data_IF_464151680075
#
_entry.id   IF_464151680075
#
_cell.length_a   1.000
_cell.length_b   1.000
_cell.length_c   1.000
_cell.angle_alpha   90.00
_cell.angle_beta   90.00
_cell.angle_gamma   90.00
#
_symmetry.space_group_name_H-M   'P 1'
#
loop_
_entity.id
_entity.type
_entity.pdbx_description
1 polymer ?
#
# COMPACT_ATOMS: atom_id res chain seq x y z
N UNK A 1 -24.31 2.54 -5.55
CA UNK A 1 -23.49 3.12 -6.55
C UNK A 1 -22.05 3.02 -6.14
N UNK A 2 -21.95 1.40 -6.51
CA UNK A 2 -20.67 0.46 -6.12
C UNK A 2 -19.00 1.46 -6.65
N UNK A 3 -18.88 2.01 -5.66
CA UNK A 3 -17.15 2.46 -5.87
C UNK A 3 -16.66 1.02 -5.58
N UNK A 4 -15.56 1.08 -6.99
CA UNK A 4 -14.38 -0.37 -7.27
C UNK A 4 -13.53 -0.22 -6.34
N UNK A 5 -13.20 0.71 -4.98
CA UNK A 5 -12.34 0.43 -4.39
C UNK A 5 -13.04 0.66 -2.57
N UNK A 6 -12.58 -0.40 -2.02
CA UNK A 6 -13.16 -0.87 -0.85
C UNK A 6 -12.05 -0.04 0.30
N UNK A 7 -11.94 1.62 -0.13
CA UNK A 7 -11.23 2.43 1.16
C UNK A 7 -12.04 2.82 1.59
N UNK A 8 -11.62 2.90 3.06
CA UNK A 8 -12.19 3.93 4.12
C UNK A 8 -12.54 5.44 3.44
N UNK A 9 -13.15 6.31 3.89
CA UNK A 9 -12.80 7.77 3.83
C UNK A 9 -11.23 8.11 4.07
N UNK A 10 -10.74 7.32 5.62
CA UNK A 10 -9.17 7.94 6.08
C UNK A 10 -8.70 7.66 5.29
N UNK A 11 -8.96 6.55 4.48
CA UNK A 11 -7.71 5.64 4.06
C UNK A 11 -7.56 6.40 2.59
N UNK A 12 -8.73 6.91 2.25
CA UNK A 12 -8.64 7.78 1.16
C UNK A 12 -8.09 8.93 1.32
N UNK A 13 -8.23 9.40 2.33
CA UNK A 13 -7.55 11.14 2.74
C UNK A 13 -6.00 10.78 2.95
N UNK A 14 -5.49 9.27 3.80
CA UNK A 14 -4.25 9.05 3.83
C UNK A 14 -2.77 9.17 2.27
N UNK A 15 -3.99 8.78 1.02
CA UNK A 15 -3.65 8.90 0.14
C UNK A 15 -3.29 9.78 -0.80
N UNK A 16 -4.58 10.85 -0.62
CA UNK A 16 -4.56 11.95 -0.94
C UNK A 16 -2.49 12.89 -0.46
N UNK A 17 -2.76 12.33 0.95
CA UNK A 17 -1.71 13.05 1.28
C UNK A 17 -0.55 12.44 0.95
N UNK A 18 -0.46 11.57 0.87
CA UNK A 18 0.65 10.44 -0.03
C UNK A 18 1.06 11.06 -0.91
N UNK A 19 0.03 11.23 -1.90
CA UNK A 19 0.32 11.84 -3.37
C UNK A 19 0.95 13.22 -3.14
N UNK A 20 0.46 14.00 -2.69
CA UNK A 20 1.07 15.50 -2.47
C UNK A 20 2.22 15.26 -1.98
N UNK A 21 2.97 14.55 -0.84
CA UNK A 21 4.32 14.40 -0.67
C UNK A 21 5.26 13.66 -1.81
N UNK A 22 4.30 12.71 -2.61
CA UNK A 22 5.27 12.16 -3.49
C UNK A 22 5.51 13.38 -4.54
N UNK A 23 5.04 14.38 -5.28
CA UNK A 23 5.09 15.54 -5.62
C UNK A 23 6.39 16.13 -5.62
N UNK A 24 7.27 15.91 -4.44
CA UNK A 24 8.09 16.93 -3.69
C UNK A 24 9.25 16.13 -3.87
N UNK A 25 9.21 14.58 -4.02
CA UNK A 25 10.46 14.12 -3.87
C UNK A 25 11.65 14.12 -5.12
N UNK A 26 12.45 13.68 -4.82
CA UNK A 26 13.49 13.59 -5.99
C UNK A 26 13.47 11.95 -6.93
N UNK A 27 14.11 12.29 -8.01
CA UNK A 27 14.03 10.63 -8.44
C UNK A 27 14.89 9.50 -7.89
N UNK A 28 15.85 9.62 -7.40
CA UNK A 28 16.19 9.13 -6.16
C UNK A 28 15.56 8.17 -5.31
N UNK A 29 14.99 9.72 -4.60
CA UNK A 29 13.97 8.85 -3.60
C UNK A 29 12.93 8.67 -3.69
N UNK A 30 12.41 8.82 -5.12
CA UNK A 30 10.62 7.95 -5.64
C UNK A 30 11.50 6.57 -6.12
N UNK A 31 12.29 6.37 -6.47
CA UNK A 31 12.94 4.74 -6.11
C UNK A 31 13.56 4.38 -5.75
N UNK A 32 14.23 5.23 -4.53
CA UNK A 32 14.59 4.24 -2.71
C UNK A 32 12.89 3.71 -2.09
N UNK A 33 11.80 5.01 -2.11
CA UNK A 33 10.19 4.24 -1.68
C UNK A 33 9.49 3.39 -2.44
N UNK A 34 9.66 3.42 -3.86
CA UNK A 34 9.29 2.49 -4.60
C UNK A 34 9.76 1.12 -4.33
N UNK A 35 11.02 0.81 -4.31
CA UNK A 35 11.84 -0.64 -3.76
C UNK A 35 11.28 -1.37 -2.56
N UNK A 36 11.47 -0.03 -1.38
CA UNK A 36 10.68 -0.69 -0.49
C UNK A 36 9.74 -0.82 0.22
N UNK A 37 8.69 0.45 -0.82
CA UNK A 37 7.14 -0.32 -0.86
C UNK A 37 7.29 -1.26 -1.45
N UNK A 38 7.30 -2.11 -2.61
CA UNK A 38 7.22 -3.38 -2.95
C UNK A 38 7.49 -4.67 -2.43
N UNK A 39 8.99 -3.92 -1.32
CA UNK A 39 9.20 -4.61 -0.81
C UNK A 39 8.11 -5.41 0.49
N UNK A 40 7.73 -3.88 1.14
CA UNK A 40 6.66 -4.16 2.45
C UNK A 40 5.33 -4.97 1.53
N UNK A 41 5.22 -4.84 0.28
CA UNK A 41 4.05 -5.34 -0.30
C UNK A 41 4.22 -7.08 -0.12
N UNK A 42 5.50 -7.50 -0.93
CA UNK A 42 5.62 -9.03 -0.59
C UNK A 42 5.77 -9.91 0.40
N UNK A 43 5.87 -8.58 1.84
CA UNK A 43 6.20 -9.27 3.25
C UNK A 43 4.45 -9.41 3.76
N UNK A 44 4.00 -8.55 2.96
CA UNK A 44 2.04 -8.51 3.69
C UNK A 44 1.61 -9.54 2.70
N UNK A 45 1.88 -9.84 1.54
CA UNK A 45 1.59 -11.10 0.93
C UNK A 45 1.78 -12.17 1.29
N UNK A 46 3.14 -12.03 1.66
CA UNK A 46 3.75 -13.54 2.65
C UNK A 46 2.90 -14.02 3.73
N UNK A 47 2.77 -12.58 4.72
CA UNK A 47 1.93 -12.65 6.10
C UNK A 47 0.20 -13.47 5.58
N UNK A 48 -0.36 -12.41 4.71
CA UNK A 48 -1.76 -13.04 4.16
C UNK A 48 -2.05 -14.35 4.05
N UNK A 49 -1.01 -14.98 2.95
CA UNK A 49 -0.52 -16.59 2.19
C UNK A 49 -0.70 -17.35 4.21
N UNK A 50 0.02 -16.66 4.82
CA UNK A 50 0.58 -17.50 6.28
C UNK A 50 -0.86 -17.66 7.08
N UNK A 51 -2.02 -16.16 7.15
CA UNK A 51 -2.64 -16.64 8.21
C UNK A 51 -3.67 -17.46 7.05
N UNK A 52 -3.88 -17.05 5.98
CA UNK A 52 -5.02 -17.92 4.92
C UNK A 52 -4.89 -19.48 5.30
N UNK A 53 -3.62 -19.63 5.02
CA UNK A 53 -2.96 -21.54 4.72
C UNK A 53 -3.40 -22.08 6.43
N UNK A 54 -3.37 -21.07 7.63
CA UNK A 54 -3.44 -21.66 9.30
C UNK A 54 -4.62 -20.99 9.37
N UNK A 55 -5.46 -20.08 9.24
CA UNK A 55 -7.17 -20.27 9.55
C UNK A 55 -7.68 -21.42 8.68
N UNK A 56 -7.86 -22.38 9.55
CA UNK A 56 -9.14 -23.31 8.68
C UNK A 56 -10.33 -22.63 8.67
N UNK A 57 -10.45 -21.66 7.46
CA UNK A 57 -11.56 -21.41 6.36
C UNK A 57 -11.50 -22.42 5.70
#
# INVERSE_FOLDING_TARGET
>A
MNQPNNLSLEQQFKLTVIRNKLTLLELEESQYYLCLTLEYMLIKDNIIKFLVKNQRI
#
